data_IF_295899914384
#
_entry.id   IF_295899914384
#
_cell.length_a   1.000
_cell.length_b   1.000
_cell.length_c   1.000
_cell.angle_alpha   90.00
_cell.angle_beta   90.00
_cell.angle_gamma   90.00
#
_symmetry.space_group_name_H-M   'P 1'
#
loop_
_entity.id
_entity.type
_entity.pdbx_description
1 polymer ?
#
# COMPACT_ATOMS: atom_id res chain seq x y z
N UNK A 1 -7.02 -2.17 21.26
CA UNK A 1 -8.01 -1.67 20.34
C UNK A 1 -9.41 -1.82 20.47
N UNK A 2 -10.17 -3.01 20.65
CA UNK A 2 -11.35 -3.05 21.12
C UNK A 2 -12.37 -1.86 22.04
N UNK A 3 -11.73 -1.41 23.01
CA UNK A 3 -11.78 -0.41 23.70
C UNK A 3 -12.04 0.93 23.64
N UNK A 4 -10.96 1.38 22.30
CA UNK A 4 -11.23 2.47 21.81
C UNK A 4 -12.19 2.49 20.75
N UNK A 5 -12.66 1.62 19.89
CA UNK A 5 -13.91 1.49 19.02
C UNK A 5 -14.93 1.58 19.98
N UNK A 6 -15.20 1.34 20.99
CA UNK A 6 -16.14 0.81 21.83
C UNK A 6 -16.57 2.82 22.02
N UNK A 7 -15.47 3.60 22.70
CA UNK A 7 -15.91 4.74 23.26
C UNK A 7 -16.03 5.44 21.66
N UNK A 8 -15.35 5.48 20.88
CA UNK A 8 -15.70 6.18 19.44
C UNK A 8 -17.22 5.84 19.24
N UNK A 9 -17.89 4.88 19.10
CA UNK A 9 -19.41 4.18 18.97
C UNK A 9 -19.98 5.12 20.03
N UNK A 10 -19.72 5.21 20.99
CA UNK A 10 -20.58 5.70 22.25
C UNK A 10 -20.49 7.09 21.78
N UNK A 11 -19.21 8.14 21.58
CA UNK A 11 -19.25 9.17 20.89
C UNK A 11 -19.92 9.69 19.88
N UNK A 12 -19.85 8.68 18.85
CA UNK A 12 -20.73 8.85 17.88
C UNK A 12 -22.57 9.01 18.19
N UNK A 13 -22.74 8.16 18.73
CA UNK A 13 -23.83 7.66 19.53
C UNK A 13 -24.40 9.19 20.30
N UNK A 14 -23.94 9.54 21.18
CA UNK A 14 -24.23 10.81 22.11
C UNK A 14 -24.48 11.77 20.90
N UNK A 15 -23.16 12.13 19.85
CA UNK A 15 -23.49 12.97 19.16
C UNK A 15 -24.33 13.21 17.92
N UNK A 16 -25.52 11.36 17.78
CA UNK A 16 -26.25 11.52 17.30
C UNK A 16 -27.57 12.21 17.82
N UNK A 17 -27.34 11.41 19.11
CA UNK A 17 -28.42 11.63 20.05
C UNK A 17 -28.42 13.56 20.45
N UNK A 18 -27.31 14.31 20.40
CA UNK A 18 -27.55 15.21 21.09
C UNK A 18 -27.38 16.19 19.78
N UNK A 19 -27.61 15.89 18.51
CA UNK A 19 -27.90 16.91 17.13
C UNK A 19 -28.97 17.16 17.49
N UNK A 20 -29.10 18.64 17.65
CA UNK A 20 -30.58 19.31 17.75
C UNK A 20 -31.20 19.59 16.37
N UNK A 21 -30.27 19.74 15.29
CA UNK A 21 -31.15 19.60 14.25
C UNK A 21 -31.11 18.59 13.05
N UNK A 22 -32.35 17.81 13.39
CA UNK A 22 -32.99 16.73 12.75
C UNK A 22 -33.24 17.14 11.06
N UNK A 23 -33.06 18.40 10.66
CA UNK A 23 -33.25 18.51 8.88
C UNK A 23 -31.97 18.65 8.15
N UNK A 24 -31.19 18.85 8.69
CA UNK A 24 -29.26 18.19 8.15
C UNK A 24 -29.57 16.56 8.29
N UNK A 25 -30.37 15.98 7.06
CA UNK A 25 -30.44 14.66 6.80
C UNK A 25 -29.24 13.80 5.83
N UNK A 26 -28.17 15.18 5.47
CA UNK A 26 -26.94 14.82 5.24
C UNK A 26 -26.03 14.54 5.97
N UNK A 27 -25.86 15.01 7.25
CA UNK A 27 -25.10 15.34 8.10
C UNK A 27 -25.28 13.65 8.79
N UNK A 28 -26.17 13.78 9.29
CA UNK A 28 -27.03 12.18 9.98
C UNK A 28 -26.55 11.22 9.42
N UNK A 29 -26.73 11.19 7.74
CA UNK A 29 -26.35 10.03 7.06
C UNK A 29 -25.11 9.73 7.10
N UNK A 30 -24.16 10.23 7.15
CA UNK A 30 -22.52 10.83 6.78
C UNK A 30 -21.86 9.61 8.31
N UNK A 31 -22.92 10.48 9.65
CA UNK A 31 -22.53 10.33 11.01
C UNK A 31 -23.01 8.67 11.39
N UNK A 32 -24.06 8.54 10.71
CA UNK A 32 -24.54 6.91 10.87
C UNK A 32 -23.71 6.13 10.29
N UNK A 33 -23.63 6.28 8.69
CA UNK A 33 -22.90 5.39 8.03
C UNK A 33 -21.49 5.18 8.53
N UNK A 34 -20.45 6.04 9.32
CA UNK A 34 -19.45 5.79 10.27
C UNK A 34 -19.57 5.66 11.47
N UNK A 35 -20.79 5.29 11.87
CA UNK A 35 -21.13 4.59 12.91
C UNK A 35 -21.49 3.07 12.73
N UNK A 36 -22.12 2.31 11.20
CA UNK A 36 -21.92 1.13 10.68
C UNK A 36 -20.71 0.91 10.68
N UNK A 37 -20.39 1.65 9.77
CA UNK A 37 -18.69 0.80 9.58
C UNK A 37 -17.51 0.66 10.98
N UNK A 38 -17.76 1.60 11.70
CA UNK A 38 -17.02 0.88 13.26
C UNK A 38 -17.89 0.10 14.11
N UNK A 39 -18.96 -0.36 13.71
CA UNK A 39 -19.63 -1.12 14.58
C UNK A 39 -19.43 -2.70 13.49
N UNK A 40 -19.44 -2.50 12.09
CA UNK A 40 -19.07 -3.64 11.36
C UNK A 40 -17.60 -3.88 11.72
N UNK A 41 -16.48 -2.94 12.01
CA UNK A 41 -15.57 -3.50 12.07
C UNK A 41 -15.32 -4.28 13.61
N UNK A 42 -15.87 -3.88 14.68
CA UNK A 42 -16.19 -4.33 16.01
C UNK A 42 -16.67 -5.63 15.59
N UNK A 43 -18.12 -6.16 15.37
CA UNK A 43 -18.46 -6.93 14.92
C UNK A 43 -17.66 -8.41 14.31
N UNK A 44 -16.55 -8.12 13.70
CA UNK A 44 -15.77 -8.50 13.11
C UNK A 44 -14.44 -9.00 13.90
N UNK A 45 -14.23 -8.27 14.55
CA UNK A 45 -13.24 -8.50 15.75
C UNK A 45 -13.78 -9.37 16.57
N UNK A 46 -15.06 -9.15 17.17
CA UNK A 46 -15.75 -10.08 18.29
C UNK A 46 -15.86 -11.48 17.80
N UNK A 47 -16.57 -11.46 16.48
CA UNK A 47 -16.89 -12.74 15.68
C UNK A 47 -15.75 -13.67 14.75
N UNK A 48 -14.50 -13.20 14.34
CA UNK A 48 -13.89 -13.54 13.50
C UNK A 48 -12.26 -13.94 14.02
N UNK A 49 -12.12 -12.65 15.08
CA UNK A 49 -10.90 -12.53 15.67
C UNK A 49 -10.97 -13.00 16.89
N UNK A 50 -12.01 -13.47 17.71
CA UNK A 50 -12.47 -14.17 18.98
C UNK A 50 -11.32 -15.96 18.66
N UNK A 51 -11.36 -16.13 17.22
CA UNK A 51 -11.37 -17.32 17.21
C UNK A 51 -9.93 -17.63 17.02
N UNK A 52 -9.54 -16.49 16.18
CA UNK A 52 -7.85 -16.51 16.32
C UNK A 52 -7.57 -15.73 17.79
N UNK A 53 -7.44 -16.67 18.60
CA UNK A 53 -6.19 -17.03 18.84
C UNK A 53 -5.06 -17.53 18.58
N UNK A 54 -4.14 -16.47 18.42
CA UNK A 54 -2.80 -16.75 17.80
C UNK A 54 -1.96 -17.85 18.94
N UNK A 55 -2.49 -19.05 19.01
CA UNK A 55 -1.78 -20.14 19.86
C UNK A 55 -0.19 -19.72 19.91
N UNK A 56 0.63 -18.79 20.51
CA UNK A 56 1.57 -18.68 20.00
C UNK A 56 2.63 -20.11 20.79
N UNK A 57 1.99 -21.19 21.56
CA UNK A 57 2.60 -22.45 22.05
C UNK A 57 2.65 -23.39 20.94
N UNK A 58 2.30 -23.05 19.47
CA UNK A 58 2.32 -23.56 18.53
C UNK A 58 2.91 -23.50 17.41
N UNK A 59 3.15 -21.93 17.63
CA UNK A 59 4.49 -22.00 16.55
C UNK A 59 5.99 -22.03 16.58
N UNK A 60 6.32 -22.91 15.97
CA UNK A 60 8.04 -23.58 16.51
C UNK A 60 8.76 -22.69 16.27
N UNK A 61 8.48 -21.73 15.61
CA UNK A 61 9.43 -20.19 15.49
C UNK A 61 9.54 -19.59 16.59
N UNK A 62 8.39 -18.98 17.29
CA UNK A 62 8.32 -18.59 18.65
C UNK A 62 8.97 -19.36 19.65
N UNK A 63 8.86 -20.08 19.75
CA UNK A 63 9.56 -21.37 20.93
C UNK A 63 10.92 -20.84 21.05
N UNK A 64 11.14 -21.37 19.54
CA UNK A 64 12.68 -21.55 19.32
C UNK A 64 13.59 -19.82 19.65
N UNK A 65 12.79 -18.18 19.09
CA UNK A 65 13.13 -16.92 19.44
C UNK A 65 13.13 -16.82 21.30
N UNK A 66 12.19 -17.51 21.82
CA UNK A 66 11.81 -17.34 23.02
C UNK A 66 13.21 -18.15 23.91
N UNK A 67 13.60 -19.09 23.35
CA UNK A 67 14.87 -19.79 23.63
C UNK A 67 15.58 -18.85 23.63
N UNK A 68 16.02 -18.49 22.68
CA UNK A 68 16.98 -17.65 21.91
C UNK A 68 17.34 -16.26 22.84
N UNK A 69 16.31 -15.81 23.03
CA UNK A 69 16.05 -14.43 23.96
C UNK A 69 16.75 -14.92 25.03
N UNK A 70 16.04 -15.64 26.39
CA UNK A 70 16.67 -16.37 26.97
C UNK A 70 17.81 -16.37 27.67
N UNK A 71 18.42 -17.19 26.47
CA UNK A 71 19.95 -17.20 26.34
C UNK A 71 20.88 -16.13 26.05
N UNK A 72 20.53 -15.10 25.68
CA UNK A 72 20.96 -13.54 25.52
C UNK A 72 20.69 -13.00 26.30
N UNK A 73 19.93 -13.21 27.35
CA UNK A 73 19.47 -12.20 28.43
C UNK A 73 20.48 -12.83 30.05
N UNK A 74 20.44 -14.03 29.67
CA UNK A 74 21.28 -15.37 30.79
C UNK A 74 22.90 -14.95 30.68
N UNK A 75 23.19 -14.90 29.38
CA UNK A 75 24.68 -14.56 28.82
C UNK A 75 25.21 -13.01 29.30
N UNK A 76 24.33 -12.40 29.73
CA UNK A 76 25.20 -10.79 29.61
C UNK A 76 25.05 -10.46 30.68
N UNK A 77 24.48 -11.48 31.96
CA UNK A 77 24.52 -11.11 33.58
C UNK A 77 26.27 -11.05 33.87
N UNK A 78 27.03 -10.95 33.10
CA UNK A 78 28.60 -11.42 33.61
C UNK A 78 29.14 -9.88 33.17
N UNK A 79 28.65 -8.51 32.86
CA UNK A 79 29.20 -7.59 32.55
C UNK A 79 28.73 -6.52 33.78
N UNK A 80 29.58 -5.58 34.14
CA UNK A 80 28.85 -4.76 35.31
C UNK A 80 28.60 -3.66 35.20
N UNK A 81 27.73 -3.32 34.96
CA UNK A 81 26.71 -2.10 34.28
C UNK A 81 27.63 -0.60 34.43
N UNK A 82 28.53 -0.48 35.62
CA UNK A 82 29.43 0.27 35.87
C UNK A 82 30.78 0.13 35.32
N UNK A 83 31.27 1.18 34.09
CA UNK A 83 32.46 1.14 33.94
C UNK A 83 33.02 1.10 34.56
N UNK A 84 34.16 0.95 35.07
CA UNK A 84 35.11 1.61 36.27
C UNK A 84 36.05 2.76 35.86
N UNK A 85 36.39 2.62 34.18
CA UNK A 85 37.02 4.18 33.52
C UNK A 85 35.75 5.11 33.35
N UNK A 86 35.51 5.76 34.09
CA UNK A 86 34.34 6.91 34.28
C UNK A 86 35.49 8.34 33.67
N UNK A 87 36.38 8.44 33.97
CA UNK A 87 37.26 9.54 33.23
C UNK A 87 37.74 9.43 32.18
N UNK A 88 37.37 8.47 31.45
CA UNK A 88 37.83 7.93 29.77
C UNK A 88 36.42 8.46 28.65
N UNK A 89 35.30 8.47 29.54
CA UNK A 89 34.45 8.73 28.64
C UNK A 89 34.03 9.94 28.68
N UNK A 90 34.33 11.12 29.66
CA UNK A 90 34.01 12.61 29.98
C UNK A 90 35.05 13.78 29.51
N UNK A 91 36.15 12.81 29.26
CA UNK A 91 37.57 13.40 28.90
C UNK A 91 37.87 13.25 26.76
N UNK A 92 37.02 12.53 26.24
CA UNK A 92 36.95 12.24 25.02
C UNK A 92 36.59 13.36 23.85
N UNK A 93 37.05 13.80 23.09
CA UNK A 93 37.11 15.49 22.40
C UNK A 93 35.20 15.30 21.73
N UNK A 94 34.76 13.81 21.01
CA UNK A 94 33.48 13.72 20.74
C UNK A 94 32.12 13.80 21.62
N UNK A 95 32.39 14.14 22.80
CA UNK A 95 31.63 14.61 24.08
C UNK A 95 31.40 15.96 24.26
N UNK A 96 32.89 16.59 24.40
CA UNK A 96 32.47 18.04 24.58
C UNK A 96 31.79 18.66 23.18
N UNK A 97 31.83 18.01 22.19
CA UNK A 97 31.33 18.51 20.97
C UNK A 97 29.65 18.27 21.25
N UNK A 98 29.28 16.96 21.77
CA UNK A 98 28.07 16.47 21.26
C UNK A 98 27.26 17.67 22.74
N UNK A 99 27.94 17.95 23.89
CA UNK A 99 28.10 19.06 25.00
C UNK A 99 27.58 20.23 24.06
N UNK A 100 28.41 20.99 23.75
CA UNK A 100 28.36 22.07 22.91
C UNK A 100 27.13 22.02 22.38
N UNK A 101 26.43 21.08 21.28
CA UNK A 101 25.60 20.99 20.64
C UNK A 101 23.97 21.03 21.47
N UNK A 102 23.99 20.04 22.79
CA UNK A 102 22.97 19.79 23.59
C UNK A 102 22.46 21.64 24.34
N UNK A 103 23.79 22.30 24.09
CA UNK A 103 24.05 23.61 25.16
C UNK A 103 22.99 24.77 23.73
N UNK A 104 23.41 24.73 22.56
CA UNK A 104 22.83 25.22 21.47
C UNK A 104 21.85 24.94 20.86
N UNK A 105 20.56 23.90 22.32
CA UNK A 105 19.20 23.72 21.42
C UNK A 105 18.40 25.04 22.23
N UNK A 106 17.35 25.52 21.47
CA UNK A 106 16.46 26.32 22.32
C UNK A 106 15.92 25.34 23.03
N UNK A 107 15.49 26.07 24.37
CA UNK A 107 14.77 25.81 25.41
C UNK A 107 13.18 25.48 25.04
N UNK A 108 12.13 24.28 25.86
CA UNK A 108 11.09 24.00 25.12
C UNK A 108 10.29 25.17 24.92
N UNK A 109 10.21 26.09 25.65
CA UNK A 109 9.09 27.20 25.49
C UNK A 109 9.48 27.91 24.07
N UNK A 110 10.54 27.78 23.38
CA UNK A 110 10.94 28.79 21.95
C UNK A 110 10.26 27.52 21.17
N UNK A 111 10.32 26.62 21.17
CA UNK A 111 9.39 25.48 20.30
C UNK A 111 8.19 25.58 19.67
N UNK A 112 7.09 25.96 20.83
CA UNK A 112 6.13 26.60 20.68
C UNK A 112 6.20 27.58 18.88
N UNK A 113 6.72 28.70 19.70
CA UNK A 113 6.76 29.52 18.50
C UNK A 113 6.89 29.14 17.34
N UNK A 114 8.12 28.33 17.33
CA UNK A 114 8.95 28.17 16.21
C UNK A 114 7.79 27.14 15.17
N UNK A 115 6.84 26.17 16.37
CA UNK A 115 6.32 25.39 15.10
C UNK A 115 4.64 26.09 14.90
N UNK A 116 5.06 27.10 15.65
CA UNK A 116 3.61 27.99 15.05
C UNK A 116 3.65 28.56 14.32
N UNK A 117 4.97 29.41 13.70
CA UNK A 117 5.19 30.10 12.34
C UNK A 117 5.84 28.95 11.13
N UNK A 118 5.96 28.09 11.49
CA UNK A 118 5.99 27.30 10.42
C UNK A 118 4.57 26.74 10.16
N UNK A 119 3.54 26.67 11.23
CA UNK A 119 1.86 26.12 10.25
C UNK A 119 1.39 26.94 9.80
N UNK A 120 1.98 28.68 10.16
CA UNK A 120 0.74 29.45 9.57
C UNK A 120 1.48 29.00 8.20
N UNK A 121 0.18 29.54 7.38
CA UNK A 121 -0.14 29.15 6.27
C UNK A 121 1.04 29.91 5.35
N UNK A 122 1.97 29.35 4.07
CA UNK A 122 3.05 29.36 3.39
C UNK A 122 2.31 30.81 2.66
N UNK A 123 2.68 32.16 2.48
CA UNK A 123 2.77 32.95 1.62
C UNK A 123 3.26 32.34 0.63
N UNK A 124 2.71 32.02 -0.58
CA UNK A 124 2.60 31.35 -1.64
C UNK A 124 2.57 32.87 -2.88
N UNK A 125 4.08 33.33 -3.03
CA UNK A 125 4.80 34.09 -4.15
C UNK A 125 4.39 33.51 -5.66
N UNK A 126 3.49 33.97 -6.15
CA UNK A 126 3.48 33.62 -7.62
C UNK A 126 4.64 33.12 -8.14
N UNK A 127 4.76 31.90 -8.57
CA UNK A 127 5.69 31.19 -9.61
C UNK A 127 6.59 32.04 -10.90
N UNK A 128 7.18 32.54 -10.60
CA UNK A 128 7.18 33.13 -12.01
C UNK A 128 8.15 31.98 -13.03
N UNK A 129 7.28 31.05 -13.64
CA UNK A 129 7.50 30.02 -14.06
C UNK A 129 7.98 30.40 -15.57
N UNK A 130 8.10 31.07 -16.26
CA UNK A 130 7.78 31.41 -17.59
C UNK A 130 9.39 32.09 -17.58
N UNK A 131 10.05 32.21 -16.64
CA UNK A 131 11.82 32.46 -16.58
C UNK A 131 12.68 30.79 -16.96
N UNK A 132 11.92 30.34 -16.24
CA UNK A 132 12.84 28.75 -16.62
C UNK A 132 12.21 27.52 -17.13
N UNK A 133 11.22 27.67 -18.07
CA UNK A 133 10.80 26.89 -19.45
C UNK A 133 11.87 26.57 -20.30
N UNK A 134 12.36 25.66 -20.73
CA UNK A 134 13.40 26.01 -21.95
C UNK A 134 12.42 26.03 -23.36
N UNK A 135 12.93 27.06 -23.87
CA UNK A 135 12.37 27.25 -25.26
C UNK A 135 12.57 25.99 -26.28
N UNK A 136 11.46 25.81 -27.10
CA UNK A 136 10.79 24.73 -28.11
C UNK A 136 12.13 24.49 -29.11
N UNK A 137 13.19 25.35 -28.63
CA UNK A 137 14.31 25.07 -29.90
C UNK A 137 15.16 24.10 -29.28
N UNK A 138 15.65 24.04 -27.80
CA UNK A 138 15.82 22.70 -27.29
C UNK A 138 16.01 21.88 -26.80
N UNK A 139 14.68 21.46 -26.99
CA UNK A 139 13.85 20.15 -27.36
C UNK A 139 14.29 19.30 -28.52
N UNK A 140 15.31 19.42 -29.43
CA UNK A 140 15.60 19.03 -30.92
C UNK A 140 16.86 18.36 -30.71
N UNK A 141 17.62 18.38 -29.19
CA UNK A 141 18.98 17.61 -29.41
C UNK A 141 18.96 16.35 -28.30
N UNK A 142 17.48 15.46 -27.59
CA UNK A 142 17.58 14.77 -27.05
C UNK A 142 17.45 13.66 -27.19
N UNK A 143 17.38 12.94 -28.48
CA UNK A 143 17.15 11.83 -29.17
C UNK A 143 18.27 10.66 -28.29
N UNK A 144 18.34 10.44 -27.29
CA UNK A 144 18.96 9.10 -26.60
C UNK A 144 19.10 9.07 -25.07
N UNK A 145 17.43 9.05 -24.52
CA UNK A 145 17.45 8.35 -23.20
C UNK A 145 17.54 7.22 -22.90
N UNK A 146 18.33 6.32 -22.10
CA UNK A 146 18.68 4.56 -22.14
C UNK A 146 17.82 4.42 -21.49
N UNK A 147 16.92 3.72 -22.23
CA UNK A 147 15.86 2.44 -22.01
C UNK A 147 15.62 2.20 -20.15
N UNK A 148 14.68 2.46 -19.81
CA UNK A 148 14.66 2.36 -17.96
C UNK A 148 14.51 0.63 -18.44
N UNK A 149 15.37 -0.27 -17.36
CA UNK A 149 15.09 -1.56 -16.88
C UNK A 149 13.64 -2.40 -16.87
N UNK A 150 12.52 -0.90 -16.39
CA UNK A 150 10.98 -1.06 -16.66
C UNK A 150 10.73 -1.27 -18.50
N UNK A 151 11.19 -0.74 -19.15
CA UNK A 151 11.03 -0.77 -20.47
C UNK A 151 11.67 -2.26 -20.95
N UNK A 152 12.46 -2.80 -20.47
CA UNK A 152 12.86 -3.72 -21.20
C UNK A 152 11.59 -4.97 -20.71
N UNK A 153 12.02 -4.85 -19.29
CA UNK A 153 10.75 -6.01 -18.25
C UNK A 153 9.29 -5.69 -19.32
N UNK A 154 8.96 -4.59 -19.57
CA UNK A 154 7.55 -4.40 -20.91
C UNK A 154 7.87 -5.37 -21.81
N UNK A 155 8.76 -5.50 -22.87
CA UNK A 155 8.99 -6.61 -24.19
C UNK A 155 8.40 -8.09 -24.12
N UNK A 156 8.26 -8.01 -22.59
CA UNK A 156 7.77 -9.92 -22.54
C UNK A 156 6.29 -9.97 -22.28
N UNK A 157 5.87 -8.91 -21.17
CA UNK A 157 4.35 -8.79 -20.89
C UNK A 157 3.24 -7.77 -21.58
N UNK A 158 2.39 -8.69 -22.43
CA UNK A 158 1.02 -7.32 -22.39
C UNK A 158 1.03 -6.40 -21.17
N UNK A 159 1.21 -5.63 -21.43
CA UNK A 159 0.72 -4.52 -20.43
C UNK A 159 -1.00 -4.58 -20.55
N UNK A 160 -1.65 -5.43 -19.85
CA UNK A 160 -3.36 -6.05 -20.38
C UNK A 160 -3.75 -4.34 -19.59
N UNK A 161 -4.79 -3.46 -20.32
CA UNK A 161 -5.13 -2.49 -19.34
C UNK A 161 -6.05 -3.13 -18.19
N UNK A 162 -6.13 -2.60 -17.22
CA UNK A 162 -6.77 -3.39 -15.97
C UNK A 162 -8.41 -3.13 -16.41
N UNK A 163 -8.85 -2.12 -17.57
CA UNK A 163 -10.55 -2.11 -17.63
C UNK A 163 -10.59 -3.29 -18.71
N UNK A 164 -9.86 -3.62 -19.81
CA UNK A 164 -9.51 -4.70 -20.76
C UNK A 164 -9.46 -6.01 -19.87
N UNK A 165 -8.39 -6.35 -19.20
CA UNK A 165 -8.82 -7.62 -17.81
C UNK A 165 -9.88 -7.85 -17.06
N UNK A 166 -10.41 -6.61 -16.89
CA UNK A 166 -12.06 -6.86 -15.96
C UNK A 166 -12.80 -6.70 -16.87
N UNK A 167 -12.82 -6.14 -18.26
CA UNK A 167 -14.21 -6.38 -19.27
C UNK A 167 -13.91 -8.02 -19.34
N UNK A 168 -12.78 -8.60 -19.54
CA UNK A 168 -13.00 -9.82 -20.03
C UNK A 168 -13.28 -10.75 -19.20
N UNK A 169 -12.37 -10.80 -17.77
CA UNK A 169 -13.13 -11.50 -16.57
C UNK A 169 -14.54 -11.28 -16.39
N UNK A 170 -15.28 -10.41 -16.39
CA UNK A 170 -16.60 -10.22 -16.07
C UNK A 170 -17.69 -10.81 -17.46
N UNK A 171 -16.75 -10.80 -18.93
CA UNK A 171 -17.50 -10.99 -19.81
C UNK A 171 -17.23 -12.39 -20.73
N UNK A 172 -15.98 -12.50 -20.85
CA UNK A 172 -15.71 -13.83 -21.15
C UNK A 172 -15.07 -15.03 -19.92
N UNK A 173 -15.45 -14.80 -18.91
CA UNK A 173 -14.65 -16.03 -17.74
C UNK A 173 -16.05 -15.42 -16.67
N UNK A 174 -17.04 -15.28 -16.90
CA UNK A 174 -18.12 -14.93 -15.81
C UNK A 174 -17.91 -14.62 -14.11
N UNK A 175 -16.90 -13.25 -14.01
CA UNK A 175 -16.41 -13.19 -13.31
C UNK A 175 -15.14 -14.13 -12.22
N UNK A 176 -14.59 -15.04 -12.61
CA UNK A 176 -13.58 -15.79 -12.57
C UNK A 176 -12.58 -15.50 -12.83
N UNK A 177 -11.70 -14.90 -12.10
CA UNK A 177 -10.53 -14.12 -11.85
C UNK A 177 -8.99 -14.96 -11.93
N UNK A 178 -9.47 -16.52 -11.44
CA UNK A 178 -8.60 -17.41 -11.68
C UNK A 178 -8.25 -18.16 -12.74
N UNK A 179 -9.55 -18.53 -13.45
CA UNK A 179 -9.28 -18.91 -14.66
C UNK A 179 -8.56 -18.32 -15.97
N UNK A 180 -9.03 -16.55 -15.96
CA UNK A 180 -8.20 -15.78 -16.59
C UNK A 180 -7.07 -15.93 -16.13
N UNK A 181 -6.63 -15.90 -15.23
CA UNK A 181 -4.98 -15.76 -14.89
C UNK A 181 -4.65 -17.46 -15.16
N UNK A 182 -4.87 -17.86 -15.30
CA UNK A 182 -4.68 -20.01 -15.51
C UNK A 182 -4.64 -20.28 -17.49
N UNK A 183 -5.55 -19.21 -18.00
CA UNK A 183 -5.64 -18.90 -19.58
C UNK A 183 -4.37 -18.19 -19.97
N UNK A 184 -4.08 -17.33 -19.15
CA UNK A 184 -3.14 -15.88 -19.15
C UNK A 184 -1.82 -16.56 -18.81
N UNK A 185 -1.56 -17.50 -17.83
CA UNK A 185 -0.55 -18.35 -18.01
C UNK A 185 -0.29 -19.14 -19.05
N UNK A 186 -1.06 -20.21 -19.52
CA UNK A 186 -0.77 -21.08 -20.61
C UNK A 186 -0.51 -20.03 -21.67
N UNK A 187 -1.24 -19.01 -21.99
CA UNK A 187 -0.89 -18.36 -22.86
C UNK A 187 0.74 -17.89 -23.29
N UNK A 188 1.21 -17.69 -22.31
CA UNK A 188 2.51 -16.70 -21.61
C UNK A 188 3.55 -18.14 -22.31
N UNK A 189 3.11 -19.27 -22.08
CA UNK A 189 3.90 -20.42 -22.64
C UNK A 189 3.66 -20.73 -23.75
N UNK A 190 3.03 -20.11 -24.70
CA UNK A 190 2.65 -20.30 -26.00
C UNK A 190 3.37 -19.50 -26.67
N UNK A 191 4.50 -20.47 -28.00
CA UNK A 191 5.44 -19.21 -28.77
C UNK A 191 4.63 -18.56 -29.85
N UNK A 192 3.30 -19.07 -30.27
CA UNK A 192 3.12 -18.81 -31.48
C UNK A 192 1.36 -18.24 -31.38
N UNK A 193 1.34 -17.18 -32.40
CA UNK A 193 0.13 -16.95 -32.60
C UNK A 193 -1.23 -17.89 -32.79
N UNK A 194 -1.24 -18.94 -33.57
CA UNK A 194 -1.79 -19.81 -34.51
C UNK A 194 -2.29 -20.50 -33.55
N UNK A 195 -1.17 -20.89 -32.26
CA UNK A 195 -1.39 -22.33 -31.59
C UNK A 195 -1.75 -21.89 -30.34
N UNK A 196 -1.79 -20.24 -30.28
CA UNK A 196 -2.93 -19.15 -28.98
C UNK A 196 -4.40 -19.76 -29.03
N UNK A 197 -4.36 -19.11 -30.32
CA UNK A 197 -5.76 -18.98 -31.09
C UNK A 197 -6.29 -20.67 -31.22
N UNK A 198 -5.72 -21.37 -31.40
CA UNK A 198 -5.87 -22.70 -31.73
C UNK A 198 -6.67 -23.31 -30.07
N UNK A 199 -5.93 -22.91 -28.81
CA UNK A 199 -5.95 -23.16 -27.49
C UNK A 199 -7.51 -22.57 -27.49
N UNK A 200 -7.68 -21.40 -27.34
CA UNK A 200 -8.94 -20.71 -27.16
C UNK A 200 -10.13 -21.19 -27.42
N UNK A 201 -9.56 -21.29 -29.02
CA UNK A 201 -11.54 -21.80 -29.55
C UNK A 201 -11.88 -23.65 -29.22
N UNK A 202 -10.30 -24.35 -28.88
CA UNK A 202 -10.80 -25.95 -28.52
C UNK A 202 -10.93 -25.93 -26.71
N UNK A 203 -10.17 -25.33 -26.52
CA UNK A 203 -10.25 -25.43 -25.06
C UNK A 203 -10.97 -24.24 -24.05
N UNK A 204 -10.92 -22.84 -24.44
CA UNK A 204 -11.38 -22.32 -23.47
C UNK A 204 -12.98 -21.76 -23.75
N UNK A 205 -13.02 -21.69 -25.10
CA UNK A 205 -14.56 -21.57 -25.56
C UNK A 205 -15.79 -22.64 -25.05
N UNK A 206 -15.32 -24.01 -25.37
CA UNK A 206 -16.08 -24.92 -24.99
C UNK A 206 -16.94 -24.38 -23.26
N UNK A 207 -15.56 -24.01 -22.68
CA UNK A 207 -15.72 -24.09 -21.05
C UNK A 207 -16.48 -23.31 -20.77
N UNK A 208 -17.16 -21.99 -21.47
CA UNK A 208 -17.65 -21.06 -21.52
C UNK A 208 -18.86 -20.75 -22.47
N UNK A 209 -19.69 -21.36 -22.42
CA UNK A 209 -21.12 -21.67 -23.20
C UNK A 209 -20.38 -20.40 -25.43
N UNK A 210 -19.84 -21.18 -25.39
CA UNK A 210 -18.72 -20.41 -26.65
C UNK A 210 -18.89 -19.31 -26.77
N UNK A 211 -19.07 -18.32 -25.61
CA UNK A 211 -19.01 -16.60 -25.74
C UNK A 211 -20.28 -16.64 -26.44
N UNK A 212 -21.22 -16.78 -26.18
CA UNK A 212 -22.46 -16.86 -27.21
C UNK A 212 -22.96 -15.14 -26.85
N UNK A 213 -23.11 -14.61 -27.80
CA UNK A 213 -23.22 -12.70 -27.38
C UNK A 213 -22.75 -12.19 -26.88
N UNK A 214 -21.27 -12.80 -26.95
CA UNK A 214 -20.00 -11.46 -26.38
C UNK A 214 -18.99 -11.57 -27.47
N UNK A 215 -18.98 -11.90 -28.90
CA UNK A 215 -18.32 -11.21 -29.93
C UNK A 215 -17.46 -10.29 -29.73
N UNK A 216 -17.97 -9.03 -29.37
CA UNK A 216 -16.85 -7.94 -29.77
C UNK A 216 -15.71 -8.27 -28.44
N UNK A 217 -16.20 -8.62 -27.12
CA UNK A 217 -15.15 -9.02 -26.42
C UNK A 217 -13.87 -10.46 -26.68
N UNK A 218 -14.67 -11.23 -27.66
CA UNK A 218 -13.95 -12.02 -28.25
C UNK A 218 -12.96 -11.37 -29.14
N UNK A 219 -13.48 -10.82 -29.74
CA UNK A 219 -12.22 -10.19 -30.97
C UNK A 219 -11.62 -8.91 -30.50
N UNK A 220 -11.65 -8.39 -29.73
CA UNK A 220 -10.43 -7.65 -28.83
C UNK A 220 -9.35 -8.44 -27.86
N UNK A 221 -10.22 -9.75 -27.25
CA UNK A 221 -9.04 -10.54 -26.58
C UNK A 221 -8.23 -11.41 -27.41
N UNK A 222 -8.83 -11.44 -28.20
CA UNK A 222 -7.78 -12.43 -29.82
C UNK A 222 -7.06 -10.89 -30.38
N UNK A 223 -7.32 -10.01 -30.52
CA UNK A 223 -6.25 -8.74 -31.08
C UNK A 223 -5.72 -8.45 -30.04
N UNK A 224 -5.51 -8.59 -28.54
CA UNK A 224 -4.59 -8.27 -27.88
C UNK A 224 -3.81 -9.75 -27.58
N UNK A 225 -4.03 -10.53 -27.59
CA UNK A 225 -3.20 -11.83 -27.89
C UNK A 225 -2.65 -11.49 -28.95
N UNK A 226 -2.62 -11.78 -30.50
CA UNK A 226 -1.98 -10.94 -31.59
C UNK A 226 -0.73 -10.10 -31.80
N UNK A 227 -0.87 -9.12 -30.80
CA UNK A 227 -0.25 -8.08 -30.16
C UNK A 227 0.64 -8.37 -29.48
N UNK A 228 0.59 -9.67 -28.48
CA UNK A 228 1.89 -10.05 -28.14
C UNK A 228 2.61 -10.43 -29.50
N UNK A 229 2.88 -10.81 -30.31
CA UNK A 229 3.32 -11.65 -31.08
C UNK A 229 3.81 -11.11 -32.15
N UNK A 230 3.41 -9.95 -32.25
CA UNK A 230 3.69 -8.62 -32.97
C UNK A 230 4.94 -7.65 -32.51
#
# INVERSE_FOLDING_TARGET
MKNKLKLELRKLSTEILTADNLDDVTNLYEVSKTLYEKLAVLKFIEVELNDMEVDVSKNAIAAKFEEMANAVLKGNQGVPESNPHTEDIIKYPGMDTIKGFISEMPDNDSLEDVLTEFMSEPHLMKNDNELFTPSKEDLKQADATPKSLNDRLAKGNVKVDLNDRLAFVKHLFNDNMEDYNRVLSQLNTIDTEERSISFIKNMVKPDYNNWLGKEPYEERFIEMISRRFS
#
